data_IF_826296148697
#
_entry.id   IF_826296148697
#
_cell.length_a   1.000
_cell.length_b   1.000
_cell.length_c   1.000
_cell.angle_alpha   90.00
_cell.angle_beta   90.00
_cell.angle_gamma   90.00
#
_symmetry.space_group_name_H-M   'P 1'
#
loop_
_entity.id
_entity.type
_entity.pdbx_description
1 polymer ?
#
# COMPACT_ATOMS: atom_id res chain seq x y z
N UNK A 1 -26.91 -16.07 33.85
CA UNK A 1 -26.04 -14.62 33.47
C UNK A 1 -27.19 -14.84 32.12
N UNK A 2 -27.95 -13.56 31.88
CA UNK A 2 -28.76 -12.99 31.11
C UNK A 2 -28.12 -12.56 29.79
N UNK A 3 -26.50 -12.21 30.22
CA UNK A 3 -25.79 -11.62 28.81
C UNK A 3 -24.21 -12.28 28.96
N UNK A 4 -23.74 -12.78 28.02
CA UNK A 4 -22.42 -13.44 27.84
C UNK A 4 -21.26 -11.99 27.78
N UNK A 5 -21.91 -11.03 27.73
CA UNK A 5 -20.88 -9.48 27.94
C UNK A 5 -21.03 -9.02 29.46
N UNK A 6 -19.93 -8.57 29.36
CA UNK A 6 -20.11 -6.83 30.56
C UNK A 6 -19.43 -6.00 29.19
N UNK A 7 -19.98 -4.82 29.36
CA UNK A 7 -19.73 -3.24 29.01
C UNK A 7 -19.30 -2.77 29.99
N UNK A 8 -17.59 -2.51 30.15
CA UNK A 8 -16.93 -1.25 31.36
C UNK A 8 -17.52 0.25 30.18
N UNK A 9 -18.04 0.99 30.72
CA UNK A 9 -18.14 2.64 30.43
C UNK A 9 -17.45 3.39 31.28
N UNK A 10 -17.70 4.64 30.15
CA UNK A 10 -16.32 5.78 30.85
C UNK A 10 -15.14 5.93 31.45
N UNK A 11 -14.71 4.75 31.01
CA UNK A 11 -13.09 4.28 30.78
C UNK A 11 -12.26 5.48 30.40
N UNK A 12 -11.27 5.84 31.03
CA UNK A 12 -10.27 7.12 30.27
C UNK A 12 -9.74 6.42 29.40
N UNK A 13 -9.65 7.05 28.57
CA UNK A 13 -8.83 7.42 27.13
C UNK A 13 -7.41 6.84 27.36
N UNK A 14 -6.57 5.84 26.09
CA UNK A 14 -5.33 5.54 25.98
C UNK A 14 -4.62 4.91 27.48
N UNK A 15 -5.87 4.43 28.34
CA UNK A 15 -5.58 3.58 29.47
C UNK A 15 -5.87 2.51 29.66
N UNK A 16 -4.57 2.10 30.51
CA UNK A 16 -4.43 -0.05 30.43
C UNK A 16 -5.52 -0.28 31.29
N UNK A 17 -5.95 -1.26 31.34
CA UNK A 17 -6.78 -1.47 32.50
C UNK A 17 -6.61 -3.37 32.08
N UNK A 18 -7.09 -4.07 33.63
CA UNK A 18 -6.52 -5.28 33.92
C UNK A 18 -8.13 -5.63 34.32
N UNK A 19 -8.50 -6.87 33.59
CA UNK A 19 -10.12 -7.22 34.13
C UNK A 19 -9.08 -9.27 34.24
N UNK A 20 -10.35 -9.27 35.36
CA UNK A 20 -10.53 -10.42 35.83
C UNK A 20 -11.97 -10.93 35.76
N UNK A 21 -11.99 -11.60 35.91
CA UNK A 21 -13.50 -12.52 35.92
C UNK A 21 -13.78 -14.37 36.70
N UNK A 22 -15.06 -14.11 37.89
CA UNK A 22 -14.94 -14.88 38.86
C UNK A 22 -16.49 -15.02 38.09
N UNK A 23 -16.97 -17.00 38.68
CA UNK A 23 -18.24 -16.78 38.65
C UNK A 23 -18.83 -16.82 39.69
N UNK A 24 -20.07 -16.66 39.99
CA UNK A 24 -20.95 -16.77 41.57
C UNK A 24 -21.46 -18.43 41.44
N UNK A 25 -20.97 -19.13 42.45
CA UNK A 25 -21.24 -20.43 42.61
C UNK A 25 -22.69 -20.94 42.97
N UNK A 26 -23.12 -21.84 42.69
CA UNK A 26 -25.05 -22.04 43.15
C UNK A 26 -24.77 -22.09 44.80
N UNK A 27 -23.74 -22.18 45.20
CA UNK A 27 -23.57 -22.04 46.82
C UNK A 27 -23.55 -20.69 47.65
N UNK A 28 -23.59 -19.44 46.82
CA UNK A 28 -23.39 -17.92 46.86
C UNK A 28 -22.30 -17.95 47.20
N UNK A 29 -20.71 -18.39 47.03
CA UNK A 29 -19.50 -18.18 47.03
C UNK A 29 -19.00 -17.81 45.62
N UNK A 30 -17.80 -17.07 45.38
CA UNK A 30 -16.99 -17.09 44.72
C UNK A 30 -16.46 -18.33 44.22
N UNK A 31 -16.31 -18.22 42.91
CA UNK A 31 -14.68 -19.08 42.08
C UNK A 31 -13.48 -19.00 41.94
N UNK A 32 -12.73 -19.16 41.99
CA UNK A 32 -11.41 -18.72 41.80
C UNK A 32 -11.40 -17.52 40.51
N UNK A 33 -10.43 -16.32 40.67
CA UNK A 33 -10.46 -15.37 39.50
C UNK A 33 -9.76 -16.07 38.21
N UNK A 34 -10.08 -15.91 36.96
CA UNK A 34 -9.49 -16.04 36.17
C UNK A 34 -7.95 -15.12 36.08
N UNK A 35 -6.98 -15.49 35.12
CA UNK A 35 -5.70 -14.89 34.80
C UNK A 35 -6.68 -13.49 34.48
N UNK A 36 -5.41 -12.54 34.76
CA UNK A 36 -6.03 -11.11 33.95
C UNK A 36 -5.61 -11.17 32.48
N UNK A 37 -6.36 -10.70 32.37
CA UNK A 37 -7.01 -10.11 30.84
C UNK A 37 -6.30 -8.58 30.91
N UNK A 38 -5.48 -7.95 29.48
CA UNK A 38 -5.03 -6.77 29.70
C UNK A 38 -5.74 -6.18 28.40
N UNK A 39 -6.26 -5.06 28.23
CA UNK A 39 -6.37 -4.28 27.24
C UNK A 39 -6.39 -2.89 27.28
N UNK A 40 -6.17 -1.64 26.73
CA UNK A 40 -6.30 -0.81 26.19
C UNK A 40 -7.64 0.00 25.87
N UNK A 41 -8.25 1.33 26.69
CA UNK A 41 -9.25 2.28 25.75
C UNK A 41 -8.25 2.36 24.33
N UNK A 42 -8.83 2.15 23.37
CA UNK A 42 -8.16 3.09 22.10
C UNK A 42 -8.36 4.14 22.05
N UNK A 43 -8.11 4.99 20.77
CA UNK A 43 -8.33 6.48 20.18
C UNK A 43 -10.03 6.29 19.67
N UNK A 44 -10.33 7.37 20.10
CA UNK A 44 -12.14 7.48 19.86
C UNK A 44 -11.74 7.65 17.93
N UNK A 45 -13.27 6.69 17.59
CA UNK A 45 -13.87 6.95 16.10
C UNK A 45 -13.75 7.88 15.54
N UNK A 46 -14.00 8.87 14.99
CA UNK A 46 -13.58 10.02 14.42
C UNK A 46 -15.47 9.77 13.62
N UNK A 47 -16.44 10.36 14.03
CA UNK A 47 -18.09 10.68 13.46
C UNK A 47 -17.32 10.78 12.10
N UNK A 48 -18.04 10.70 10.98
CA UNK A 48 -19.44 9.54 10.75
C UNK A 48 -18.27 7.83 10.46
N UNK A 49 -17.10 8.27 10.22
CA UNK A 49 -16.37 7.04 10.42
C UNK A 49 -16.56 5.87 11.41
N UNK A 50 -16.66 4.42 10.81
CA UNK A 50 -16.58 3.66 9.49
C UNK A 50 -17.65 4.32 8.64
N UNK A 51 -17.20 4.42 7.23
CA UNK A 51 -18.58 4.73 6.30
C UNK A 51 -18.67 2.47 5.80
N UNK A 52 -19.58 2.56 5.87
CA UNK A 52 -20.21 0.96 4.89
C UNK A 52 -20.40 1.09 3.76
N UNK A 53 -20.39 0.27 3.01
CA UNK A 53 -20.25 -0.23 2.06
C UNK A 53 -21.60 -1.04 2.19
N UNK A 54 -22.96 -0.82 1.96
CA UNK A 54 -24.19 -1.64 2.21
C UNK A 54 -25.04 -2.59 1.66
N UNK A 55 -24.13 -3.03 0.60
CA UNK A 55 -25.45 -4.10 -0.52
C UNK A 55 -24.30 -4.29 -1.52
N UNK A 56 -24.32 -5.10 -1.84
CA UNK A 56 -23.38 -6.03 -2.52
C UNK A 56 -22.06 -6.73 -2.32
N UNK A 57 -21.76 -7.57 -3.37
CA UNK A 57 -20.43 -8.10 -2.86
C UNK A 57 -19.10 -7.70 -3.43
N UNK A 58 -19.06 -6.32 -2.44
CA UNK A 58 -18.10 -5.76 -2.05
C UNK A 58 -16.70 -6.19 -1.64
N UNK A 59 -15.41 -5.96 -2.43
CA UNK A 59 -14.14 -5.93 -1.64
C UNK A 59 -13.41 -4.88 -1.91
N UNK A 60 -12.64 -4.16 -0.70
CA UNK A 60 -11.86 -3.29 -0.96
C UNK A 60 -10.45 -3.55 -2.22
N UNK A 61 -10.38 -2.74 -2.83
CA UNK A 61 -9.53 -3.11 -4.30
C UNK A 61 -8.30 -2.56 -3.75
N UNK A 62 -7.94 -1.41 -3.21
CA UNK A 62 -6.41 -1.07 -2.51
C UNK A 62 -6.73 -0.30 -1.21
N UNK A 63 -5.25 0.06 -0.90
CA UNK A 63 -5.28 1.45 0.44
C UNK A 63 -5.66 2.26 0.03
N UNK A 64 -5.90 3.02 1.03
CA UNK A 64 -6.71 4.22 0.75
C UNK A 64 -5.49 5.60 0.63
N UNK A 65 -5.73 6.44 -0.12
CA UNK A 65 -4.89 7.50 -0.44
C UNK A 65 -5.54 8.82 0.51
N UNK A 66 -4.67 9.16 0.78
CA UNK A 66 -5.04 11.17 1.47
C UNK A 66 -4.38 11.90 1.04
N UNK A 67 -5.31 12.79 0.30
CA UNK A 67 -4.18 13.94 -0.60
C UNK A 67 -5.30 15.45 -0.60
N UNK A 68 -4.80 16.20 -0.55
CA UNK A 68 -5.59 17.60 -0.35
C UNK A 68 -5.58 17.92 -1.92
N UNK A 69 -6.81 17.63 -2.62
CA UNK A 69 -6.84 17.26 -4.09
C UNK A 69 -7.34 18.19 -4.94
N UNK A 70 -7.91 19.16 -3.86
CA UNK A 70 -8.53 20.42 -4.25
C UNK A 70 -7.82 21.72 -3.55
N UNK A 71 -6.44 21.54 -3.24
CA UNK A 71 -5.65 22.45 -2.72
C UNK A 71 -6.59 23.64 -1.58
N UNK A 72 -7.20 23.13 -0.89
CA UNK A 72 -7.68 23.91 0.33
C UNK A 72 -7.62 23.64 1.57
N UNK A 73 -6.19 23.08 1.68
CA UNK A 73 -5.07 22.85 2.92
C UNK A 73 -5.93 21.91 3.79
N UNK A 74 -6.98 20.77 3.26
CA UNK A 74 -7.34 19.78 4.45
C UNK A 74 -7.36 18.56 3.19
N UNK A 75 -7.13 17.35 3.58
CA UNK A 75 -6.79 15.79 3.24
C UNK A 75 -7.98 15.34 2.98
N UNK A 76 -8.56 15.32 1.24
CA UNK A 76 -9.31 14.55 1.31
C UNK A 76 -9.10 12.72 1.46
N UNK A 77 -9.96 11.63 1.82
CA UNK A 77 -9.47 10.36 1.58
C UNK A 77 -10.38 9.76 0.42
N UNK A 78 -9.61 9.30 -0.66
CA UNK A 78 -9.83 8.57 -1.28
C UNK A 78 -9.35 6.61 -1.80
N UNK A 79 -10.65 5.79 -1.56
CA UNK A 79 -10.61 4.79 -1.54
C UNK A 79 -11.75 4.40 -2.94
N UNK A 80 -10.73 2.96 -3.75
CA UNK A 80 -10.92 2.26 -4.95
C UNK A 80 -11.71 0.96 -3.75
N UNK A 81 -13.12 0.45 -4.51
CA UNK A 81 -13.57 -0.31 -4.61
C UNK A 81 -14.15 -1.25 -5.42
N UNK A 82 -14.77 -2.35 -5.44
CA UNK A 82 -15.41 -3.10 -6.86
C UNK A 82 -16.59 -4.02 -6.20
N UNK A 83 -17.37 -4.02 -7.21
CA UNK A 83 -18.62 -4.51 -6.59
C UNK A 83 -18.23 -6.24 -7.88
N UNK A 84 -17.79 -7.44 -7.60
CA UNK A 84 -17.60 -8.72 -8.03
C UNK A 84 -18.61 -9.21 -8.75
N UNK A 85 -19.84 -8.77 -8.34
CA UNK A 85 -21.27 -9.62 -9.14
C UNK A 85 -21.40 -9.15 -10.80
N UNK A 86 -21.45 -7.22 -10.46
CA UNK A 86 -21.24 -6.51 -11.44
C UNK A 86 -20.36 -6.67 -12.21
N UNK A 87 -19.34 -6.74 -11.54
CA UNK A 87 -17.63 -6.76 -12.62
C UNK A 87 -17.61 -4.68 -12.73
N UNK A 88 -17.75 -4.53 -11.62
CA UNK A 88 -17.78 -2.54 -11.56
C UNK A 88 -17.11 -2.27 -10.76
N UNK A 89 -16.00 -1.24 -11.29
CA UNK A 89 -14.95 -0.50 -10.03
C UNK A 89 -15.52 0.42 -9.74
N UNK A 90 -15.32 1.29 -8.32
CA UNK A 90 -15.80 2.50 -8.06
C UNK A 90 -14.72 3.20 -7.40
N UNK A 91 -14.29 4.52 -7.78
CA UNK A 91 -13.45 5.58 -6.52
C UNK A 91 -14.01 6.24 -5.70
N UNK A 92 -14.50 5.85 -3.96
CA UNK A 92 -15.18 6.81 -3.61
C UNK A 92 -14.03 8.24 -2.80
N UNK A 93 -14.56 8.84 -2.93
CA UNK A 93 -13.97 10.46 -2.29
C UNK A 93 -14.54 10.80 -0.83
N UNK A 94 -13.54 11.15 -0.11
CA UNK A 94 -14.61 11.73 1.00
C UNK A 94 -13.78 13.40 2.06
N UNK A 95 -14.46 13.95 1.81
CA UNK A 95 -13.93 15.05 2.69
C UNK A 95 -13.65 14.77 4.30
N UNK A 96 -12.78 15.40 4.75
CA UNK A 96 -11.96 15.11 6.25
C UNK A 96 -13.35 14.87 7.37
N UNK A 97 -14.68 15.45 6.82
CA UNK A 97 -15.59 15.75 8.05
C UNK A 97 -16.62 13.91 7.49
N UNK A 98 -15.70 13.04 6.94
CA UNK A 98 -16.57 11.82 6.40
C UNK A 98 -17.74 12.02 5.67
N UNK A 99 -18.37 13.39 4.69
CA UNK A 99 -19.29 13.68 3.50
C UNK A 99 -18.55 13.15 2.61
N UNK A 100 -19.18 12.33 1.43
CA UNK A 100 -18.80 12.59 -0.14
C UNK A 100 -18.40 13.57 -0.50
N UNK A 101 -16.92 13.73 -1.31
CA UNK A 101 -17.11 14.80 -2.19
C UNK A 101 -18.02 15.01 -2.98
N UNK A 102 -18.26 13.83 -3.83
CA UNK A 102 -19.75 13.74 -4.80
C UNK A 102 -20.73 12.61 -4.03
N UNK A 103 -21.54 13.38 -4.11
CA UNK A 103 -23.26 12.41 -3.21
C UNK A 103 -23.67 12.13 -4.92
N UNK A 104 -23.53 11.47 -5.58
CA UNK A 104 -24.46 10.42 -6.91
C UNK A 104 -25.79 10.61 -6.65
N UNK A 105 -26.21 9.61 -5.67
CA UNK A 105 -26.95 9.15 -5.15
C UNK A 105 -28.03 10.43 -4.07
N UNK A 106 -27.76 10.84 -3.81
CA UNK A 106 -28.35 12.29 -3.10
C UNK A 106 -28.77 11.61 -1.82
N UNK A 107 -28.24 10.55 -1.54
CA UNK A 107 -28.09 9.71 -0.27
C UNK A 107 -26.74 9.93 0.57
N UNK A 108 -26.84 10.61 1.82
CA UNK A 108 -26.01 10.80 2.42
C UNK A 108 -25.59 9.65 4.00
N UNK A 109 -26.59 8.43 3.76
CA UNK A 109 -26.31 7.49 4.49
C UNK A 109 -25.74 6.09 3.57
N UNK A 110 -25.44 6.14 2.23
CA UNK A 110 -25.04 5.42 1.11
C UNK A 110 -23.59 5.67 0.80
N UNK A 111 -22.64 5.27 0.22
CA UNK A 111 -21.59 5.25 -0.52
C UNK A 111 -22.01 5.34 -2.31
N UNK A 112 -22.13 6.49 -2.79
CA UNK A 112 -22.35 6.57 -4.06
C UNK A 112 -21.17 5.69 -5.10
N UNK A 113 -20.22 6.61 -4.23
CA UNK A 113 -18.65 6.27 -4.97
C UNK A 113 -18.30 7.79 -6.22
N UNK A 114 -17.44 7.81 -5.49
CA UNK A 114 -17.03 9.43 -6.84
C UNK A 114 -17.33 9.23 -8.35
N UNK A 115 -16.19 8.12 -8.87
CA UNK A 115 -16.72 7.52 -10.01
C UNK A 115 -16.85 6.02 -10.55
N UNK A 116 -17.35 5.72 -11.72
CA UNK A 116 -17.55 4.33 -11.88
C UNK A 116 -16.71 3.94 -13.16
N UNK A 117 -16.17 3.01 -12.77
CA UNK A 117 -15.39 2.38 -13.85
C UNK A 117 -16.10 1.11 -14.93
N UNK A 118 -15.65 0.82 -16.04
CA UNK A 118 -16.49 -0.51 -16.72
C UNK A 118 -16.12 -1.92 -16.13
N UNK A 119 -15.04 -2.00 -15.54
CA UNK A 119 -14.35 -3.12 -14.99
C UNK A 119 -13.93 -2.90 -13.32
N UNK A 120 -13.75 -3.69 -12.67
CA UNK A 120 -12.96 -3.75 -10.92
C UNK A 120 -11.95 -3.12 -11.06
N UNK A 121 -11.40 -2.38 -10.04
CA UNK A 121 -10.23 -1.78 -9.81
C UNK A 121 -9.40 -2.55 -8.42
N UNK A 122 -8.09 -2.73 -9.05
CA UNK A 122 -7.11 -3.63 -8.03
C UNK A 122 -6.19 -2.83 -7.57
N UNK A 123 -5.64 -1.85 -8.19
CA UNK A 123 -4.80 -0.91 -7.60
C UNK A 123 -5.66 0.30 -6.79
N UNK A 124 -4.40 1.42 -6.20
CA UNK A 124 -4.98 2.42 -6.00
C UNK A 124 -4.67 3.46 -6.91
N UNK A 125 -5.77 4.42 -6.53
CA UNK A 125 -5.53 5.51 -7.26
C UNK A 125 -4.42 6.33 -7.60
N UNK A 126 -3.94 7.11 -8.89
CA UNK A 126 -2.46 8.12 -8.27
C UNK A 126 -3.17 9.37 -8.46
N UNK A 127 -2.35 10.33 -7.53
CA UNK A 127 -2.31 11.28 -7.97
C UNK A 127 -1.63 12.49 -8.17
N UNK A 128 -1.78 13.24 -9.41
CA UNK A 128 -0.97 14.35 -9.84
C UNK A 128 -1.02 15.54 -10.66
N UNK A 129 -0.50 16.24 -10.81
CA UNK A 129 -0.84 17.64 -11.37
C UNK A 129 -0.39 17.26 -12.87
N UNK A 130 -0.92 16.32 -14.00
CA UNK A 130 -0.99 15.97 -14.88
C UNK A 130 -0.33 16.98 -15.89
N UNK A 131 -0.72 18.17 -16.09
CA UNK A 131 -0.74 19.25 -16.91
C UNK A 131 0.38 20.42 -16.41
N UNK A 132 0.57 20.41 -15.17
CA UNK A 132 1.47 21.19 -14.97
C UNK A 132 0.81 22.64 -14.19
N UNK A 133 -0.58 22.58 -14.06
CA UNK A 133 -1.12 23.98 -14.35
C UNK A 133 -1.93 24.21 -12.33
N UNK A 134 -1.65 23.43 -11.38
CA UNK A 134 -1.66 23.33 -10.09
C UNK A 134 -3.17 22.77 -10.12
N UNK A 135 -3.71 22.29 -10.93
CA UNK A 135 -4.77 20.87 -10.61
C UNK A 135 -4.73 19.29 -10.13
N UNK A 136 -4.66 18.96 -9.24
CA UNK A 136 -4.47 17.71 -8.97
C UNK A 136 -5.14 16.73 -10.06
N UNK A 137 -4.81 16.00 -11.02
CA UNK A 137 -5.68 14.48 -11.38
C UNK A 137 -5.91 13.43 -10.87
N UNK A 138 -6.61 12.74 -10.97
CA UNK A 138 -7.05 11.36 -10.38
C UNK A 138 -6.89 10.34 -11.77
N UNK A 139 -5.71 9.17 -11.41
CA UNK A 139 -5.99 8.24 -12.58
C UNK A 139 -6.00 6.77 -11.85
N UNK A 140 -7.27 6.10 -12.40
CA UNK A 140 -7.21 4.83 -12.01
C UNK A 140 -7.28 3.70 -13.03
N UNK A 141 -6.64 2.59 -13.07
CA UNK A 141 -6.78 1.76 -13.93
C UNK A 141 -7.64 0.30 -13.47
N UNK A 142 -8.51 -0.29 -15.04
CA UNK A 142 -9.24 -1.12 -13.91
C UNK A 142 -8.90 -2.65 -14.82
N UNK A 143 -9.48 -3.53 -14.00
CA UNK A 143 -8.94 -5.03 -14.50
C UNK A 143 -9.62 -6.17 -15.11
N UNK A 144 -10.06 -6.30 -16.01
CA UNK A 144 -11.41 -7.48 -16.31
C UNK A 144 -10.06 -8.85 -17.07
N UNK A 145 -9.90 -10.00 -16.75
CA UNK A 145 -9.27 -10.97 -17.11
C UNK A 145 -9.95 -11.68 -18.05
N UNK A 146 -11.54 -11.30 -18.32
CA UNK A 146 -11.98 -12.36 -18.70
C UNK A 146 -12.51 -11.48 -20.52
N UNK A 147 -13.28 -10.37 -19.85
CA UNK A 147 -13.21 -8.95 -21.38
C UNK A 147 -12.16 -7.90 -21.21
N UNK A 148 -10.96 -8.48 -21.95
CA UNK A 148 -10.19 -7.53 -22.25
C UNK A 148 -10.47 -5.95 -22.41
N UNK A 149 -11.14 -6.01 -23.53
CA UNK A 149 -11.47 -4.93 -23.76
C UNK A 149 -12.39 -3.83 -23.22
N UNK A 150 -12.71 -4.27 -21.88
CA UNK A 150 -12.90 -3.24 -20.65
C UNK A 150 -11.84 -2.63 -19.65
N UNK A 151 -10.83 -2.92 -19.88
CA UNK A 151 -9.37 -2.73 -19.12
C UNK A 151 -9.04 -1.01 -19.68
N UNK A 152 -9.35 -0.70 -18.85
CA UNK A 152 -9.48 1.29 -19.07
C UNK A 152 -8.91 1.63 -18.36
N UNK A 153 -7.59 2.95 -18.50
CA UNK A 153 -7.48 4.04 -17.69
C UNK A 153 -8.17 5.53 -17.46
N UNK A 154 -8.33 5.56 -16.77
CA UNK A 154 -9.26 6.92 -16.59
C UNK A 154 -8.59 8.01 -15.78
N UNK A 155 -8.49 9.20 -16.11
CA UNK A 155 -8.18 10.42 -15.84
C UNK A 155 -9.45 11.50 -15.20
N UNK A 156 -9.42 11.94 -13.94
CA UNK A 156 -10.52 12.97 -13.66
C UNK A 156 -9.86 13.65 -12.76
N UNK A 157 -10.43 14.60 -13.67
CA UNK A 157 -10.55 16.17 -12.43
C UNK A 157 -11.55 15.99 -11.08
N UNK A 158 -10.81 16.51 -10.02
CA UNK A 158 -11.72 16.13 -8.52
C UNK A 158 -12.73 17.63 -8.61
N UNK A 159 -12.73 18.04 -9.25
CA UNK A 159 -13.67 19.19 -10.19
C UNK A 159 -14.97 19.09 -11.02
N UNK A 160 -16.05 19.43 -10.62
CA UNK A 160 -17.60 19.70 -11.78
C UNK A 160 -17.24 20.77 -12.49
N UNK A 161 -16.76 20.90 -14.05
CA UNK A 161 -16.74 22.19 -14.34
C UNK A 161 -17.75 22.23 -15.25
N UNK A 162 -18.52 20.76 -15.80
CA UNK A 162 -19.93 20.91 -16.25
C UNK A 162 -21.22 21.32 -15.50
N UNK A 163 -21.15 21.17 -13.82
CA UNK A 163 -22.22 20.82 -13.58
C UNK A 163 -22.99 19.99 -13.51
N UNK A 164 -22.91 18.64 -13.89
CA UNK A 164 -23.44 17.44 -13.55
C UNK A 164 -23.31 17.36 -12.61
N UNK A 165 -23.00 17.25 -11.35
CA UNK A 165 -22.77 17.06 -10.23
C UNK A 165 -21.83 15.86 -9.91
N UNK A 166 -20.82 15.98 -11.14
CA UNK A 166 -19.91 14.41 -11.03
C UNK A 166 -18.70 15.14 -11.15
N UNK A 167 -17.10 14.39 -10.67
CA UNK A 167 -15.97 14.68 -11.45
C UNK A 167 -15.89 14.60 -12.87
N UNK A 168 -15.29 15.86 -13.57
CA UNK A 168 -14.77 15.41 -14.74
C UNK A 168 -14.02 14.48 -15.46
N UNK A 169 -14.70 13.54 -16.20
CA UNK A 169 -13.94 12.76 -16.96
C UNK A 169 -13.16 13.61 -17.88
N UNK A 170 -12.15 13.40 -17.78
CA UNK A 170 -10.77 14.35 -18.90
C UNK A 170 -10.08 13.67 -19.57
N UNK A 171 -10.23 11.68 -19.61
CA UNK A 171 -9.70 11.15 -20.80
C UNK A 171 -9.88 9.61 -20.27
N UNK A 172 -10.38 8.88 -20.99
CA UNK A 172 -10.27 7.49 -20.67
C UNK A 172 -9.66 6.97 -22.12
N UNK A 173 -8.31 6.03 -21.82
CA UNK A 173 -7.47 5.03 -22.53
C UNK A 173 -7.84 3.45 -22.50
N UNK A 174 -8.15 3.01 -23.40
CA UNK A 174 -8.17 1.31 -23.42
C UNK A 174 -6.71 0.66 -23.46
N UNK A 175 -6.44 -0.38 -22.60
CA UNK A 175 -5.19 -1.27 -22.78
C UNK A 175 -5.48 -2.39 -22.92
N UNK A 176 -5.09 -3.28 -23.98
CA UNK A 176 -5.63 -4.54 -24.44
C UNK A 176 -5.49 -5.44 -23.65
N UNK A 177 -4.75 -5.26 -22.28
CA UNK A 177 -4.49 -5.75 -21.09
C UNK A 177 -4.66 -5.78 -19.99
N UNK A 178 -4.93 -6.60 -18.65
CA UNK A 178 -5.31 -6.52 -17.43
C UNK A 178 -4.39 -5.52 -16.79
N UNK A 179 -4.49 -4.32 -15.58
CA UNK A 179 -4.03 -3.90 -15.18
C UNK A 179 -4.24 -3.95 -13.62
N UNK A 180 -3.18 -4.93 -12.52
CA UNK A 180 -3.70 -5.47 -11.35
C UNK A 180 -2.56 -4.26 -10.35
N UNK A 181 -2.12 -3.29 -10.83
CA UNK A 181 -0.88 -2.57 -9.87
C UNK A 181 -1.38 -1.26 -10.36
N UNK A 182 -1.46 -0.05 -9.04
CA UNK A 182 -1.80 1.07 -9.62
C UNK A 182 -0.78 2.10 -10.38
N UNK A 183 -1.33 2.92 -11.18
CA UNK A 183 -0.75 3.86 -11.84
C UNK A 183 0.64 4.36 -11.00
N UNK A 184 1.69 4.80 -11.81
CA UNK A 184 2.08 5.70 -11.18
C UNK A 184 2.66 7.38 -12.08
N UNK A 185 2.42 8.47 -11.64
CA UNK A 185 2.48 9.56 -12.19
C UNK A 185 4.15 10.41 -11.68
N UNK A 186 4.72 10.40 -12.69
CA UNK A 186 5.94 11.31 -12.68
C UNK A 186 6.09 12.00 -13.80
N UNK A 187 6.80 13.15 -13.61
CA UNK A 187 7.62 14.36 -14.72
C UNK A 187 9.25 13.48 -14.70
N UNK A 188 8.75 12.66 -16.06
CA UNK A 188 9.97 11.19 -16.91
C UNK A 188 11.24 12.01 -16.95
N UNK A 189 10.61 13.22 -18.17
CA UNK A 189 11.79 14.23 -18.28
C UNK A 189 12.21 15.09 -17.95
N UNK A 190 11.93 15.64 -16.70
CA UNK A 190 12.22 16.91 -16.04
C UNK A 190 11.42 17.93 -16.68
N UNK A 191 10.77 18.19 -17.54
CA UNK A 191 10.06 19.06 -18.06
C UNK A 191 9.63 20.51 -17.31
N UNK A 192 9.88 21.68 -17.60
CA UNK A 192 9.91 22.51 -17.00
C UNK A 192 8.94 23.19 -16.76
N UNK A 193 7.61 22.97 -17.94
CA UNK A 193 6.52 23.23 -18.31
C UNK A 193 5.67 22.63 -17.15
N UNK A 194 6.18 21.38 -16.18
CA UNK A 194 5.64 20.84 -15.12
C UNK A 194 4.60 19.58 -15.23
N UNK A 195 4.44 19.25 -17.00
CA UNK A 195 3.92 18.09 -17.19
C UNK A 195 3.71 17.00 -16.94
N UNK A 196 3.50 15.89 -16.51
CA UNK A 196 3.53 14.36 -16.23
C UNK A 196 3.34 13.52 -17.13
N UNK A 197 3.71 12.57 -16.93
CA UNK A 197 3.63 11.01 -17.65
C UNK A 197 3.01 9.89 -16.66
N UNK A 198 2.30 9.19 -17.22
CA UNK A 198 1.91 8.42 -16.11
C UNK A 198 2.06 6.93 -17.14
N UNK A 199 2.46 6.18 -15.94
CA UNK A 199 2.93 4.78 -16.33
C UNK A 199 2.35 3.56 -16.02
N UNK A 200 1.65 2.86 -16.84
CA UNK A 200 0.86 1.44 -16.04
C UNK A 200 1.91 0.39 -16.44
N UNK A 201 1.47 -0.66 -15.61
CA UNK A 201 2.72 -1.98 -15.86
C UNK A 201 1.27 -3.06 -16.24
N UNK A 202 1.54 -3.24 -17.28
CA UNK A 202 0.65 -4.87 -17.66
C UNK A 202 0.65 -6.12 -16.81
N UNK A 203 -0.10 -6.53 -16.42
CA UNK A 203 -0.33 -7.69 -15.58
C UNK A 203 -0.01 -8.88 -16.12
N UNK A 204 -0.60 -8.79 -17.89
CA UNK A 204 -0.37 -9.92 -18.62
C UNK A 204 0.45 -10.30 -19.64
N UNK A 205 1.34 -9.14 -20.04
CA UNK A 205 2.13 -8.92 -20.79
C UNK A 205 3.27 -8.13 -19.77
N UNK A 206 4.55 -8.34 -19.72
CA UNK A 206 5.94 -7.47 -19.35
C UNK A 206 6.13 -6.25 -20.03
N UNK A 207 4.74 -5.41 -20.30
CA UNK A 207 4.84 -3.83 -21.40
C UNK A 207 4.56 -3.49 -20.14
N UNK A 208 5.31 -1.98 -20.37
CA UNK A 208 5.11 -0.82 -19.61
C UNK A 208 4.57 0.20 -20.48
N UNK A 209 3.06 0.61 -20.24
CA UNK A 209 2.57 1.76 -21.10
C UNK A 209 2.87 3.07 -20.55
N UNK A 210 3.31 3.98 -20.99
CA UNK A 210 3.66 5.52 -21.04
C UNK A 210 2.97 5.88 -21.74
N UNK A 211 2.09 6.93 -20.86
CA UNK A 211 1.12 7.34 -21.48
C UNK A 211 1.24 9.44 -21.16
N UNK A 212 1.06 10.43 -21.84
CA UNK A 212 1.36 11.53 -21.96
C UNK A 212 0.20 12.29 -21.04
N UNK A 213 0.17 13.47 -20.17
CA UNK A 213 -0.82 14.15 -19.78
C UNK A 213 -2.55 14.51 -20.49
N UNK A 214 -2.45 13.60 -21.81
CA UNK A 214 -3.68 13.75 -22.37
C UNK A 214 -3.99 12.12 -22.33
N UNK A 215 -3.83 11.30 -21.73
CA UNK A 215 -3.76 9.72 -21.83
C UNK A 215 -3.24 9.27 -23.54
N UNK A 216 -2.25 10.02 -24.40
CA UNK A 216 -1.88 9.25 -25.76
C UNK A 216 -1.03 8.86 -25.40
N UNK A 217 -0.42 7.27 -25.80
CA UNK A 217 0.63 6.53 -25.69
C UNK A 217 2.13 6.88 -26.45
N UNK A 218 2.86 7.77 -25.31
CA UNK A 218 4.11 8.48 -25.65
C UNK A 218 5.22 6.95 -26.13
N UNK A 219 5.07 5.81 -25.29
CA UNK A 219 5.71 4.62 -25.84
C UNK A 219 5.46 2.98 -24.52
N UNK A 220 6.18 2.49 -24.73
CA UNK A 220 6.27 1.02 -24.69
C UNK A 220 7.30 0.75 -24.70
N UNK A 221 7.59 0.13 -23.01
CA UNK A 221 8.64 -0.34 -22.66
C UNK A 221 8.45 -1.97 -22.33
N UNK A 222 9.19 -3.02 -23.05
CA UNK A 222 9.44 -4.36 -22.97
C UNK A 222 10.72 -5.11 -22.49
N UNK A 223 11.12 -5.52 -21.34
CA UNK A 223 12.32 -6.20 -20.80
C UNK A 223 12.75 -6.88 -21.69
N UNK A 224 11.87 -7.89 -22.75
CA UNK A 224 12.19 -8.53 -23.63
C UNK A 224 11.43 -9.27 -24.77
N UNK A 225 11.05 -8.39 -25.89
CA UNK A 225 10.37 -8.53 -26.75
C UNK A 225 9.64 -10.09 -27.35
N UNK A 226 10.65 -11.38 -26.83
CA UNK A 226 10.52 -12.98 -26.47
C UNK A 226 9.41 -13.26 -25.78
N UNK A 227 9.86 -12.57 -24.42
CA UNK A 227 8.78 -13.26 -23.22
C UNK A 227 7.36 -13.70 -23.88
N UNK A 228 7.33 -14.85 -24.02
CA UNK A 228 6.29 -15.36 -24.11
C UNK A 228 5.19 -16.36 -23.16
N UNK A 229 6.01 -16.61 -21.92
CA UNK A 229 5.37 -16.86 -20.95
C UNK A 229 4.73 -16.63 -19.97
N UNK A 230 3.72 -17.04 -19.65
CA UNK A 230 2.70 -16.59 -18.67
C UNK A 230 3.37 -16.38 -16.96
N UNK A 231 4.38 -17.31 -16.98
CA UNK A 231 4.79 -17.39 -15.87
C UNK A 231 5.40 -16.01 -14.95
N UNK A 232 6.03 -15.22 -15.71
CA UNK A 232 6.74 -14.07 -15.53
C UNK A 232 6.14 -12.58 -15.34
N UNK A 233 5.27 -12.74 -14.99
CA UNK A 233 4.37 -11.81 -14.64
C UNK A 233 4.13 -11.55 -13.04
N UNK A 234 4.57 -10.20 -12.79
CA UNK A 234 4.60 -10.46 -11.76
C UNK A 234 3.88 -9.06 -11.18
N UNK A 235 2.90 -9.28 -9.41
CA UNK A 235 1.79 -8.40 -9.04
C UNK A 235 2.59 -7.29 -8.46
N UNK A 236 4.32 -6.77 -8.58
CA UNK A 236 4.79 -5.61 -8.39
C UNK A 236 4.80 -4.45 -9.02
N UNK A 237 4.59 -3.16 -8.00
CA UNK A 237 4.17 -2.12 -8.34
C UNK A 237 5.53 -1.38 -9.78
N UNK A 238 5.74 -0.46 -10.52
CA UNK A 238 6.93 0.23 -10.74
C UNK A 238 7.26 1.43 -9.73
N UNK A 239 8.55 1.20 -9.93
CA UNK A 239 9.13 2.26 -8.97
C UNK A 239 9.75 3.87 -10.35
N UNK A 240 9.72 4.64 -9.68
CA UNK A 240 10.29 5.86 -10.12
C UNK A 240 11.51 7.00 -9.57
N UNK A 241 12.36 6.93 -10.29
CA UNK A 241 13.48 7.70 -9.24
C UNK A 241 14.37 8.23 -9.85
N UNK A 242 15.00 9.78 -10.01
CA UNK A 242 16.17 9.81 -10.34
C UNK A 242 17.86 8.98 -9.86
N UNK A 243 17.77 8.60 -10.23
CA UNK A 243 18.81 7.12 -10.15
C UNK A 243 20.40 7.97 -9.80
N UNK A 244 20.61 8.97 -10.75
CA UNK A 244 22.18 9.07 -11.04
C UNK A 244 22.10 10.76 -10.77
N UNK A 245 20.74 11.18 -10.28
CA UNK A 245 20.77 12.72 -9.73
C UNK A 245 21.28 13.70 -11.28
N UNK A 246 20.70 13.17 -12.15
CA UNK A 246 20.75 13.77 -13.78
C UNK A 246 19.54 14.95 -13.71
N UNK A 247 18.60 14.87 -12.73
CA UNK A 247 17.52 15.58 -13.13
C UNK A 247 16.23 14.69 -13.92
N UNK A 248 16.95 13.46 -14.17
CA UNK A 248 15.52 13.12 -15.39
C UNK A 248 15.24 11.43 -14.33
N UNK A 249 13.87 11.18 -14.49
CA UNK A 249 13.61 9.80 -13.66
C UNK A 249 13.74 8.77 -14.45
N UNK A 250 14.28 7.99 -13.59
CA UNK A 250 14.36 6.13 -14.36
C UNK A 250 13.42 5.32 -14.15
N UNK A 251 13.29 4.69 -14.88
CA UNK A 251 11.88 3.39 -14.29
C UNK A 251 12.28 1.94 -14.13
N UNK A 252 11.95 1.48 -12.62
CA UNK A 252 12.08 0.26 -12.29
C UNK A 252 11.42 -0.27 -11.82
N UNK A 253 11.76 -1.49 -12.68
CA UNK A 253 10.58 -3.00 -12.44
C UNK A 253 11.16 -4.02 -12.20
N UNK A 254 10.39 -5.11 -11.10
CA UNK A 254 10.46 -6.08 -10.76
C UNK A 254 10.47 -7.38 -11.60
N UNK A 255 10.47 -8.43 -11.96
CA UNK A 255 10.25 -9.13 -12.79
C UNK A 255 9.62 -10.48 -12.39
N UNK A 256 9.25 -11.57 -11.85
CA UNK A 256 9.53 -12.74 -11.47
C UNK A 256 10.17 -13.14 -12.19
N UNK A 257 11.24 -14.64 -11.82
CA UNK A 257 12.02 -15.07 -12.56
C UNK A 257 13.06 -14.49 -13.66
N UNK A 258 12.90 -13.20 -14.02
CA UNK A 258 13.79 -12.20 -14.47
C UNK A 258 14.90 -11.42 -13.75
N UNK A 259 14.28 -10.80 -12.41
CA UNK A 259 15.09 -9.49 -12.65
C UNK A 259 14.34 -8.15 -12.27
N UNK A 260 15.55 -7.26 -12.42
CA UNK A 260 15.48 -6.02 -11.79
C UNK A 260 15.60 -5.05 -12.96
N UNK A 261 14.83 -4.48 -13.88
CA UNK A 261 15.22 -3.45 -14.66
C UNK A 261 14.78 -2.59 -14.51
N UNK A 262 15.83 -1.51 -14.96
CA UNK A 262 15.75 -0.38 -15.28
C UNK A 262 16.36 0.60 -16.30
N UNK A 263 15.30 1.44 -16.98
CA UNK A 263 15.24 2.22 -18.17
C UNK A 263 14.84 3.92 -18.04
N UNK A 264 16.39 4.33 -18.68
CA UNK A 264 15.85 5.83 -18.59
C UNK A 264 14.58 6.37 -19.45
N UNK A 265 14.09 7.75 -19.08
CA UNK A 265 13.03 8.24 -19.36
C UNK A 265 12.66 8.02 -21.04
N UNK A 266 13.60 8.07 -21.96
CA UNK A 266 13.82 7.44 -22.97
C UNK A 266 13.54 6.38 -23.78
N UNK A 267 13.36 5.50 -23.04
CA UNK A 267 13.21 3.89 -23.14
C UNK A 267 14.42 3.18 -22.99
N UNK A 268 15.68 3.99 -23.13
CA UNK A 268 17.50 2.68 -23.19
C UNK A 268 17.28 2.56 -21.96
N UNK A 269 17.77 1.20 -21.97
CA UNK A 269 18.38 0.38 -20.82
C UNK A 269 19.33 1.54 -19.74
N UNK A 270 19.50 1.68 -18.68
CA UNK A 270 19.93 2.55 -17.45
C UNK A 270 21.53 2.11 -17.90
N UNK A 271 21.70 1.25 -17.56
CA UNK A 271 22.90 0.47 -18.06
C UNK A 271 23.16 -0.57 -19.24
N UNK A 272 22.44 -1.85 -18.50
CA UNK A 272 21.92 -3.03 -19.17
C UNK A 272 21.31 -3.51 -18.57
N UNK A 273 20.13 -4.48 -19.28
CA UNK A 273 18.96 -5.02 -18.64
C UNK A 273 18.98 -6.70 -18.88
N UNK A 274 18.29 -7.91 -18.03
CA UNK A 274 18.13 -7.10 -16.42
C UNK A 274 19.67 -6.66 -15.84
N UNK A 275 19.04 -5.49 -15.33
CA UNK A 275 19.75 -4.69 -14.29
C UNK A 275 20.95 -6.18 -13.17
N UNK A 276 20.11 -6.58 -12.43
CA UNK A 276 20.16 -7.46 -11.72
C UNK A 276 19.02 -8.36 -11.76
N UNK A 277 19.77 -9.86 -11.53
CA UNK A 277 19.16 -10.91 -12.17
C UNK A 277 18.71 -12.02 -11.06
N UNK A 278 17.08 -12.30 -10.81
CA UNK A 278 16.54 -12.93 -9.75
C UNK A 278 16.95 -14.41 -9.43
N UNK A 279 17.69 -15.24 -10.86
CA UNK A 279 17.59 -16.67 -10.64
C UNK A 279 16.83 -17.28 -11.05
N UNK A 280 15.79 -18.59 -10.50
CA UNK A 280 15.09 -19.08 -10.76
C UNK A 280 14.16 -18.56 -9.29
N UNK A 281 13.78 -17.83 -9.01
CA UNK A 281 13.22 -16.86 -7.65
C UNK A 281 12.22 -16.14 -8.06
N UNK A 282 11.22 -15.76 -7.18
CA UNK A 282 10.04 -15.08 -7.50
C UNK A 282 10.51 -13.69 -6.90
N UNK A 283 10.55 -12.35 -7.40
CA UNK A 283 10.60 -10.84 -6.92
C UNK A 283 9.06 -10.47 -6.66
N UNK A 284 9.37 -10.44 -5.06
CA UNK A 284 7.34 -10.14 -4.70
C UNK A 284 7.31 -8.67 -4.46
N UNK A 285 8.07 -7.83 -4.27
CA UNK A 285 7.88 -6.27 -4.30
C UNK A 285 8.50 -5.70 -4.92
N UNK A 286 7.84 -4.42 -5.15
CA UNK A 286 7.83 -2.79 -5.56
C UNK A 286 9.28 -2.71 -4.87
N UNK A 287 10.56 -2.19 -6.43
CA UNK A 287 11.70 -1.72 -5.86
C UNK A 287 11.50 -0.29 -4.57
N UNK A 288 12.55 -0.17 -3.89
CA UNK A 288 12.51 0.94 -2.85
C UNK A 288 13.77 1.56 -2.96
N UNK A 289 13.77 2.81 -3.20
CA UNK A 289 15.23 3.42 -3.56
C UNK A 289 15.53 4.50 -3.22
N UNK A 290 16.50 4.88 -2.05
CA UNK A 290 16.67 5.52 -1.02
C UNK A 290 18.78 5.21 -1.08
N UNK A 291 19.54 6.15 -0.65
CA UNK A 291 21.04 6.31 0.35
C UNK A 291 20.93 5.74 1.16
N UNK A 292 20.96 4.36 0.94
CA UNK A 292 20.71 3.66 2.69
C UNK A 292 22.17 3.57 3.49
N UNK A 293 22.85 3.43 2.62
CA UNK A 293 24.02 3.72 3.10
C UNK A 293 25.06 5.05 3.63
N UNK A 294 23.69 6.05 3.00
CA UNK A 294 25.03 7.51 4.00
C UNK A 294 25.50 7.71 2.82
N UNK A 295 25.37 7.30 1.83
CA UNK A 295 27.29 7.25 0.29
C UNK A 295 26.84 8.66 -0.12
N UNK A 296 26.11 8.98 0.00
CA UNK A 296 25.15 10.30 -1.73
C UNK A 296 25.12 9.38 -2.53
N UNK A 297 24.65 7.64 -2.74
CA UNK A 297 24.02 7.44 -3.95
C UNK A 297 22.88 6.58 -3.12
N UNK A 298 21.81 6.25 -4.42
CA UNK A 298 20.99 5.53 -3.97
C UNK A 298 21.23 4.07 -4.53
N UNK A 299 20.52 3.56 -3.72
CA UNK A 299 20.35 2.29 -3.81
C UNK A 299 18.75 1.57 -3.84
N UNK A 300 18.81 0.23 -4.46
CA UNK A 300 17.33 -0.56 -4.91
C UNK A 300 17.42 -1.44 -3.83
N UNK A 301 16.74 -1.00 -3.19
CA UNK A 301 16.03 -2.41 -1.79
C UNK A 301 14.75 -3.31 -2.81
N UNK A 302 14.60 -4.56 -2.50
CA UNK A 302 13.71 -5.48 -3.00
C UNK A 302 13.61 -6.91 -1.87
N UNK A 303 12.70 -6.95 -1.80
CA UNK A 303 12.41 -8.37 -1.51
C UNK A 303 12.22 -9.51 -2.66
N UNK A 304 12.39 -11.05 -2.20
CA UNK A 304 12.79 -12.29 -2.70
C UNK A 304 11.85 -13.09 -2.30
N UNK A 305 10.44 -13.58 -2.41
CA UNK A 305 10.07 -14.57 -2.10
C UNK A 305 10.47 -16.48 -2.52
N UNK A 306 10.84 -16.61 -1.37
CA UNK A 306 11.41 -18.42 -1.51
C UNK A 306 10.42 -19.72 -0.37
N UNK A 307 9.96 -20.34 -0.75
CA UNK A 307 9.25 -21.65 -0.42
C UNK A 307 8.78 -21.38 1.36
N UNK A 308 10.11 -20.66 2.11
CA UNK A 308 9.90 -20.47 3.55
C UNK A 308 10.07 -19.46 3.98
N UNK A 309 10.76 -18.98 3.31
CA UNK A 309 11.51 -17.16 4.12
C UNK A 309 11.29 -16.68 2.93
N UNK A 310 11.41 -15.02 3.09
CA UNK A 310 11.74 -13.58 1.92
C UNK A 310 13.01 -13.15 2.06
N UNK A 311 14.03 -13.09 1.53
CA UNK A 311 15.29 -12.19 1.04
C UNK A 311 15.35 -11.12 1.16
N UNK A 312 15.65 -10.11 1.44
CA UNK A 312 15.99 -8.69 1.45
C UNK A 312 17.51 -8.55 0.96
N UNK A 313 17.40 -7.73 -0.17
CA UNK A 313 18.59 -6.90 -1.21
C UNK A 313 18.38 -5.61 -0.90
N UNK A 314 19.63 -5.28 -0.89
CA UNK A 314 19.90 -3.86 -1.32
C UNK A 314 21.30 -4.10 -2.21
N UNK A 315 20.96 -3.33 -3.68
CA UNK A 315 22.09 -3.47 -4.69
C UNK A 315 22.35 -1.97 -4.85
N UNK A 316 23.52 -1.78 -5.13
CA UNK A 316 24.15 -0.16 -5.34
C UNK A 316 23.85 0.12 -7.06
N UNK A 317 24.36 0.95 -7.70
CA UNK A 317 24.48 1.45 -8.86
C UNK A 317 25.36 0.92 -9.93
N UNK A 318 26.34 0.79 -8.99
CA UNK A 318 27.98 0.61 -9.41
C UNK A 318 28.08 -0.85 -10.18
N UNK A 319 26.89 -1.38 -10.92
CA UNK A 319 27.31 -2.68 -11.67
C UNK A 319 26.51 -3.66 -10.88
N UNK A 320 25.57 -3.24 -10.57
CA UNK A 320 24.59 -4.47 -10.00
C UNK A 320 25.41 -5.47 -8.63
N UNK A 321 25.82 -4.99 -7.76
CA UNK A 321 26.54 -5.32 -6.70
C UNK A 321 25.87 -5.05 -5.37
N UNK A 322 25.65 -6.19 -4.89
CA UNK A 322 24.79 -5.88 -3.32
C UNK A 322 25.82 -5.40 -3.22
N UNK A 323 24.78 -4.55 -1.62
CA UNK A 323 25.09 -3.86 -0.19
C UNK A 323 26.21 -4.42 0.25
N UNK A 324 27.11 -3.94 1.21
CA UNK A 324 27.44 -5.06 2.41
C UNK A 324 26.66 -5.14 3.34
N UNK A 325 26.25 -6.28 3.86
CA UNK A 325 25.03 -6.21 4.83
C UNK A 325 24.04 -6.71 4.30
N UNK A 326 23.94 -6.32 2.62
CA UNK A 326 22.10 -6.86 2.25
C UNK A 326 21.99 -7.94 1.25
N UNK A 327 23.26 -9.18 1.12
CA UNK A 327 22.77 -9.99 0.30
C UNK A 327 21.93 -10.66 -0.08
N UNK A 328 21.41 -10.92 0.80
CA UNK A 328 19.69 -11.70 0.77
C UNK A 328 20.24 -12.42 2.23
N UNK A 329 20.89 -12.28 2.88
CA UNK A 329 20.82 -12.84 4.83
C UNK A 329 19.86 -12.02 5.32
N UNK A 330 19.10 -11.28 5.13
CA UNK A 330 18.03 -10.61 5.70
C UNK A 330 16.88 -11.44 5.20
N UNK A 331 16.60 -12.45 6.36
CA UNK A 331 15.42 -12.65 6.40
C UNK A 331 14.09 -13.01 6.98
N UNK A 332 13.01 -12.97 6.55
CA UNK A 332 11.94 -13.26 7.48
C UNK A 332 11.28 -14.96 6.58
N UNK A 333 11.40 -15.50 8.13
CA UNK A 333 11.03 -17.00 7.62
C UNK A 333 9.30 -17.24 8.14
N UNK A 334 8.83 -18.14 7.61
CA UNK A 334 7.49 -18.14 7.74
C UNK A 334 7.10 -20.07 7.92
N UNK A 335 6.25 -20.39 8.83
CA UNK A 335 6.14 -21.88 9.01
C UNK A 335 5.15 -22.47 8.06
N UNK A 336 4.07 -21.66 7.35
CA UNK A 336 3.22 -22.00 6.16
C UNK A 336 2.88 -21.83 5.18
N UNK A 337 3.03 -23.08 4.17
CA UNK A 337 3.38 -23.24 3.03
C UNK A 337 2.64 -22.69 1.78
N UNK A 338 2.74 -21.92 1.80
CA UNK A 338 1.57 -20.44 1.28
C UNK A 338 1.69 -21.19 -0.28
N UNK A 339 1.19 -21.75 -0.82
CA UNK A 339 0.99 -22.89 -2.38
C UNK A 339 0.07 -21.57 -3.06
N UNK A 340 0.81 -20.44 -4.09
CA UNK A 340 -0.06 -20.08 -5.01
C UNK A 340 -0.42 -18.42 -4.36
N UNK A 341 0.07 -17.89 -3.20
CA UNK A 341 0.04 -16.71 -3.22
C UNK A 341 0.68 -15.73 -3.30
N UNK A 342 0.88 -14.80 -4.22
CA UNK A 342 2.13 -13.30 -4.48
C UNK A 342 1.99 -13.03 -3.46
N UNK A 343 2.82 -13.50 -2.43
CA UNK A 343 2.95 -12.02 -0.99
C UNK A 343 4.02 -11.16 -1.37
N UNK A 344 3.07 -9.88 -1.59
CA UNK A 344 4.05 -8.18 -1.92
C UNK A 344 4.47 -7.84 -0.65
N UNK A 345 5.47 -8.53 -0.34
CA UNK A 345 6.18 -7.91 0.84
C UNK A 345 7.31 -6.41 0.36
N UNK A 346 6.30 -5.47 0.95
CA UNK A 346 6.58 -4.29 0.12
C UNK A 346 7.62 -3.85 1.34
N UNK A 347 8.70 -3.38 1.37
CA UNK A 347 9.53 -2.63 2.47
C UNK A 347 9.04 -1.71 2.52
N UNK A 348 9.35 -1.05 3.90
CA UNK A 348 9.14 0.45 4.38
C UNK A 348 10.90 1.01 4.77
N UNK A 349 11.38 2.41 4.43
CA UNK A 349 12.68 2.54 4.55
C UNK A 349 12.37 4.21 5.02
N UNK A 350 13.13 4.23 6.53
CA UNK A 350 13.11 5.45 7.23
C UNK A 350 13.91 5.29 8.43
N UNK A 351 14.29 6.43 8.70
CA UNK A 351 14.83 6.94 10.42
C UNK A 351 14.18 6.85 11.04
N UNK A 352 13.71 5.46 11.47
CA UNK A 352 12.85 5.32 13.08
C UNK A 352 12.89 5.62 14.17
N UNK A 353 14.59 6.31 14.79
CA UNK A 353 14.86 6.22 15.51
C UNK A 353 15.91 7.85 15.86
N UNK A 354 15.95 8.21 14.44
CA UNK A 354 16.24 10.15 14.39
C UNK A 354 17.75 10.05 14.65
N UNK A 355 18.24 9.26 14.49
CA UNK A 355 19.95 8.52 14.37
C UNK A 355 20.45 9.41 13.32
N UNK A 356 20.10 9.83 11.94
CA UNK A 356 20.33 10.15 10.67
C UNK A 356 20.91 9.18 9.91
N UNK A 357 20.48 7.48 10.44
CA UNK A 357 20.78 6.71 9.29
C UNK A 357 19.41 6.15 9.11
N UNK A 358 18.88 5.09 8.11
CA UNK A 358 17.79 4.75 7.61
C UNK A 358 17.67 3.12 8.13
N UNK A 359 16.79 3.01 8.71
CA UNK A 359 15.63 1.60 8.66
C UNK A 359 15.38 0.87 7.89
N UNK A 360 15.10 -0.35 7.60
CA UNK A 360 14.76 -1.28 7.00
C UNK A 360 13.44 -2.38 7.49
N UNK A 361 12.22 -1.69 7.36
CA UNK A 361 10.96 -2.62 8.36
C UNK A 361 10.74 -3.55 6.90
N UNK A 362 9.77 -4.76 7.38
CA UNK A 362 8.88 -5.22 6.88
C UNK A 362 8.32 -6.85 7.86
N UNK A 363 7.10 -6.52 7.49
CA UNK A 363 5.71 -7.56 7.64
C UNK A 363 5.94 -8.66 6.84
N UNK A 364 5.84 -9.72 7.33
CA UNK A 364 5.97 -10.79 7.08
C UNK A 364 4.70 -11.84 7.65
N UNK A 365 4.82 -13.24 7.05
CA UNK A 365 3.63 -13.55 7.34
C UNK A 365 3.18 -14.04 8.94
N UNK A 366 4.11 -14.13 9.93
CA UNK A 366 3.82 -14.23 11.24
C UNK A 366 4.77 -13.69 12.49
N UNK A 367 5.41 -12.59 11.54
CA UNK A 367 6.25 -11.54 12.62
C UNK A 367 6.62 -9.99 11.29
N UNK A 368 6.74 -9.37 12.20
CA UNK A 368 7.48 -8.00 11.78
C UNK A 368 8.72 -7.87 12.22
N UNK A 369 9.89 -7.42 11.47
CA UNK A 369 11.30 -7.24 11.41
C UNK A 369 12.17 -5.79 10.90
N UNK A 370 12.62 -5.65 11.63
CA UNK A 370 13.87 -4.37 11.26
C UNK A 370 15.08 -4.72 11.80
N UNK A 371 15.45 -3.72 10.50
CA UNK A 371 16.93 -3.98 10.57
C UNK A 371 17.79 -2.09 10.38
N UNK A 372 18.85 -1.81 11.07
CA UNK A 372 19.90 -1.17 10.63
C UNK A 372 19.81 -0.95 9.19
N UNK A 373 20.54 0.22 8.56
CA UNK A 373 21.17 -0.07 7.32
C UNK A 373 22.77 -0.66 7.21
N UNK A 374 23.37 -1.00 7.83
CA UNK A 374 24.01 -2.03 8.27
C UNK A 374 23.77 -3.55 7.71
N UNK A 375 22.43 -3.92 7.86
CA UNK A 375 21.96 -4.88 8.01
C UNK A 375 21.46 -5.84 9.21
N UNK A 376 22.42 -5.60 10.15
CA UNK A 376 21.85 -5.38 11.83
C UNK A 376 20.75 -5.58 12.52
N UNK A 377 20.18 -6.72 12.79
CA UNK A 377 18.66 -6.83 13.37
C UNK A 377 18.72 -5.93 14.69
N UNK A 378 17.63 -4.64 14.58
CA UNK A 378 17.45 -4.51 15.88
C UNK A 378 16.62 -4.82 16.18
N UNK A 379 14.88 -5.50 16.17
CA UNK A 379 14.32 -6.37 16.36
C UNK A 379 13.68 -7.26 15.63
N UNK A 380 13.11 -8.23 16.09
CA UNK A 380 12.60 -9.34 15.47
C UNK A 380 10.95 -9.62 16.48
N UNK A 381 9.88 -9.70 15.71
CA UNK A 381 8.46 -9.66 17.26
C UNK A 381 7.74 -10.67 16.30
N UNK A 382 7.04 -11.76 16.65
CA UNK A 382 6.02 -12.35 16.03
C UNK A 382 4.51 -11.78 16.36
N UNK A 383 4.06 -11.59 16.17
CA UNK A 383 2.52 -10.87 15.56
C UNK A 383 1.43 -12.39 15.61
N UNK A 384 1.02 -12.26 16.82
CA UNK A 384 0.01 -13.53 17.31
C UNK A 384 -1.42 -13.48 16.23
N UNK A 385 -1.80 -14.46 15.81
CA UNK A 385 -3.10 -14.56 14.98
C UNK A 385 -3.09 -13.68 13.70
N UNK A 386 -1.88 -13.45 13.39
CA UNK A 386 -1.66 -12.94 11.47
C UNK A 386 -2.53 -13.94 10.29
N UNK A 387 -2.27 -15.30 10.68
CA UNK A 387 -3.48 -15.96 9.57
C UNK A 387 -4.07 -16.80 10.72
N UNK A 388 -5.73 -16.95 10.27
CA UNK A 388 -6.28 -18.66 10.98
C UNK A 388 -5.64 -19.60 9.50
N UNK A 389 -5.55 -20.46 9.99
CA UNK A 389 -4.83 -21.37 9.30
C UNK A 389 -5.49 -22.28 7.62
N UNK A 390 -6.72 -21.35 7.62
CA UNK A 390 -7.84 -21.58 6.20
C UNK A 390 -8.03 -20.87 4.94
N UNK A 391 -7.43 -19.46 4.98
CA UNK A 391 -8.27 -18.75 4.21
C UNK A 391 -6.99 -17.48 3.43
N UNK A 392 -6.23 -17.94 2.49
CA UNK A 392 -5.25 -18.24 1.53
C UNK A 392 -4.86 -17.00 0.74
N UNK A 393 -5.61 -15.89 1.27
CA UNK A 393 -5.95 -14.05 1.15
C UNK A 393 -5.34 -12.98 1.74
N UNK A 394 -4.28 -13.67 3.26
CA UNK A 394 -4.08 -12.83 3.63
C UNK A 394 -2.63 -12.13 2.70
N UNK A 395 -3.39 -10.80 2.52
CA UNK A 395 -2.23 -9.98 2.12
C UNK A 395 -1.14 -9.44 2.83
N UNK A 396 -0.13 -9.51 2.88
CA UNK A 396 0.92 -8.79 4.14
C UNK A 396 0.74 -7.23 3.66
N UNK A 397 0.30 -6.59 4.48
CA UNK A 397 -0.23 -4.80 4.06
C UNK A 397 1.76 -4.24 4.62
N UNK A 398 2.25 -3.23 3.71
CA UNK A 398 3.13 -2.86 4.02
C UNK A 398 2.89 -1.67 5.11
N UNK A 399 4.06 -1.84 5.81
CA UNK A 399 4.20 -1.51 6.99
C UNK A 399 4.41 0.36 6.50
N UNK A 400 3.65 1.58 7.60
CA UNK A 400 4.30 2.76 7.17
C UNK A 400 4.56 3.39 8.49
N UNK A 401 5.77 3.89 8.08
CA UNK A 401 6.67 4.98 9.21
C UNK A 401 5.89 6.11 9.36
N UNK A 402 5.77 6.26 10.47
CA UNK A 402 4.96 7.67 10.85
C UNK A 402 4.61 8.08 12.77
N UNK A 403 5.04 9.01 12.81
CA UNK A 403 5.07 9.76 14.54
C UNK A 403 3.45 9.62 14.61
N UNK A 404 2.84 8.60 15.21
CA UNK A 404 1.63 8.65 15.72
C UNK A 404 0.89 8.56 17.05
N UNK A 405 2.50 9.20 18.10
CA UNK A 405 2.44 9.49 19.45
C UNK A 405 2.65 11.04 19.69
N UNK A 406 3.42 11.81 18.92
CA UNK A 406 3.64 12.30 18.84
C UNK A 406 5.21 13.36 19.49
N UNK A 407 5.45 12.08 19.83
CA UNK A 407 7.17 12.46 20.48
C UNK A 407 8.54 12.87 19.32
N UNK A 408 7.80 12.64 18.21
CA UNK A 408 8.82 13.04 16.87
C UNK A 408 9.60 12.08 16.47
N UNK A 409 9.31 10.80 16.80
CA UNK A 409 10.11 9.35 16.40
C UNK A 409 8.84 8.90 15.53
N UNK A 410 9.33 8.53 13.97
CA UNK A 410 8.44 7.60 13.27
C UNK A 410 8.06 6.86 14.04
N UNK A 411 7.33 6.06 14.32
CA UNK A 411 6.73 4.88 14.86
C UNK A 411 6.37 3.69 12.96
N UNK A 412 6.14 2.33 13.42
CA UNK A 412 5.74 1.32 12.43
C UNK A 412 4.43 0.67 12.78
N UNK A 413 3.54 1.32 11.92
CA UNK A 413 2.27 1.31 11.62
C UNK A 413 1.69 -0.03 10.53
N UNK A 414 0.74 -0.94 11.07
CA UNK A 414 0.63 -1.69 9.71
C UNK A 414 -1.10 -2.24 10.04
N UNK A 415 -1.71 -3.07 9.41
CA UNK A 415 -2.86 -4.09 9.69
C UNK A 415 -2.22 -5.18 9.72
N UNK A 416 -3.19 -6.11 10.52
CA UNK A 416 -3.04 -7.62 10.74
C UNK A 416 -4.25 -7.84 10.76
N UNK A 417 -4.87 -8.77 10.04
CA UNK A 417 -5.65 -9.54 10.48
C UNK A 417 -7.38 -8.48 10.90
N UNK A 418 -7.67 -8.63 12.38
CA UNK A 418 -8.50 -7.76 12.88
C UNK A 418 -7.72 -6.38 13.72
N UNK A 419 -6.55 -6.29 13.41
CA UNK A 419 -5.81 -5.46 14.21
C UNK A 419 -4.90 -4.48 13.39
N UNK A 420 -5.34 -3.20 14.22
CA UNK A 420 -4.13 -1.80 13.47
C UNK A 420 -3.04 -2.39 14.50
N UNK A 421 -1.76 -2.11 14.73
CA UNK A 421 -0.81 -2.25 15.51
C UNK A 421 0.29 -0.97 15.38
N UNK A 422 0.43 -0.35 16.01
CA UNK A 422 1.25 0.66 16.00
C UNK A 422 2.86 0.12 16.95
N UNK A 423 3.95 0.70 16.55
CA UNK A 423 5.10 -0.08 17.06
C UNK A 423 5.93 0.68 17.63
N UNK A 424 6.84 1.54 18.61
CA UNK A 424 7.85 1.93 18.74
C UNK A 424 9.06 1.27 17.93
N UNK A 425 10.43 2.31 17.61
CA UNK A 425 11.51 1.81 16.79
C UNK A 425 12.50 0.59 17.63
N UNK A 426 11.81 -0.23 18.85
CA UNK A 426 12.21 -1.24 19.05
C UNK A 426 11.62 -2.06 19.52
N UNK A 427 10.46 -2.21 18.61
CA UNK A 427 9.14 -3.39 18.42
C UNK A 427 8.28 -3.03 19.77
N UNK A 428 8.32 -2.64 20.62
CA UNK A 428 6.94 -2.34 21.29
C UNK A 428 5.96 -1.56 21.59
N UNK A 429 4.63 -2.03 21.61
CA UNK A 429 3.55 -1.56 21.21
C UNK A 429 3.45 0.20 21.76
N UNK A 430 2.97 0.91 21.40
CA UNK A 430 2.37 2.33 21.42
C UNK A 430 1.24 1.86 22.48
N UNK A 431 1.08 3.02 23.32
CA UNK A 431 0.04 2.86 23.61
C UNK A 431 -1.52 3.33 23.42
N UNK A 432 -2.80 2.23 23.06
CA UNK A 432 -3.76 2.50 23.07
C UNK A 432 -3.87 1.42 21.50
N UNK A 433 -2.72 0.49 21.42
CA UNK A 433 -3.03 -0.74 20.04
C UNK A 433 -2.34 -2.06 21.09
N UNK A 434 -2.69 -2.79 19.88
CA UNK A 434 -3.54 -2.95 18.89
C UNK A 434 -4.76 -2.03 19.44
N UNK A 435 -5.44 -1.45 18.10
CA UNK A 435 -6.69 -1.27 18.01
C UNK A 435 -7.63 -2.23 17.35
N UNK A 436 -8.53 -3.04 17.66
CA UNK A 436 -9.28 -4.25 17.17
C UNK A 436 -10.44 -3.50 16.63
N UNK A 437 -10.76 -4.28 15.41
CA UNK A 437 -11.99 -4.60 14.64
C UNK A 437 -12.88 -5.29 14.34
N UNK A 438 -14.03 -5.36 14.39
CA UNK A 438 -14.82 -6.33 14.37
C UNK A 438 -14.58 -7.17 12.48
N UNK A 439 -13.87 -6.26 11.77
CA UNK A 439 -13.73 -6.72 10.34
C UNK A 439 -12.25 -7.21 10.09
N UNK A 440 -12.03 -7.75 9.48
CA UNK A 440 -10.26 -8.11 8.96
C UNK A 440 -10.00 -7.11 7.84
N UNK A 441 -8.65 -6.37 8.05
CA UNK A 441 -8.37 -5.72 6.94
C UNK A 441 -7.24 -6.47 5.66
N UNK A 442 -7.59 -6.07 4.94
CA UNK A 442 -6.78 -6.78 3.96
C UNK A 442 -5.63 -5.36 3.31
N UNK A 443 -5.99 -4.71 3.66
CA UNK A 443 -4.66 -3.63 2.87
C UNK A 443 -4.09 -2.62 3.93
N UNK A 444 -3.14 -1.85 3.29
CA UNK A 444 -2.13 -1.19 3.97
C UNK A 444 -2.78 0.14 4.65
N UNK A 445 -2.53 0.19 6.07
CA UNK A 445 -3.09 1.44 6.04
C UNK A 445 -2.64 3.10 5.78
N UNK A 446 -3.28 3.82 6.07
CA UNK A 446 -2.90 5.07 5.44
C UNK A 446 -2.80 5.98 6.93
N UNK A 447 -1.99 7.04 7.09
CA UNK A 447 -2.05 7.79 8.39
C UNK A 447 -1.37 9.33 7.42
N UNK A 448 -2.23 9.95 8.20
CA UNK A 448 -1.86 11.74 8.45
C UNK A 448 -3.02 12.29 9.19
N UNK A 449 -2.36 13.51 9.42
CA UNK A 449 -3.40 14.50 10.66
C UNK A 449 -4.62 15.24 9.25
N UNK A 450 -5.65 14.58 9.05
CA UNK A 450 -6.79 14.93 7.79
C UNK A 450 -7.55 16.65 8.22
N UNK A 451 -7.55 16.76 9.36
CA UNK A 451 -8.18 18.06 10.03
C UNK A 451 -7.03 19.18 10.78
N UNK A 452 -5.63 18.97 10.45
CA UNK A 452 -5.07 19.70 10.76
C UNK A 452 -5.18 20.56 12.18
N UNK A 453 -5.34 19.35 13.33
CA UNK A 453 -5.47 19.63 14.65
C UNK A 453 -3.84 19.28 15.15
N UNK A 454 -2.92 18.55 14.59
CA UNK A 454 -1.85 17.83 14.83
C UNK A 454 -2.18 16.62 15.67
#
# INVERSE_FOLDING_TARGET
LTATYYLDENLAKLTKYHYKVAAILNNGNESEWSTAYQTWTSYPVVSPFPRRITTGNYSAASCPNIVDVNNDGKQEIFWCYSDFDSRIGYLAGFRPTGEELFDIDGNVTTVSGFAKTSAILKGQAAFGDLSGIGEQNIVVSSWDDTYRDRNTVYCYSPFDKDGDHKPDLLWEKKIPYSMYQSPVIANLDGSPDGTMEVLIKSHQTPDIFILDHNGDELRRLNPNANITSKKDYNYSALTVADLDDDGQMEIIASYDSLGIYIWRQDGRPFTMNPFWRAGDINLASAPVVCDLNGDGKKEILFSQHQVHESHVFAISLEGDKTVAGWDGSQTIPYTVNVKGSTLDHTLSVGDINNDGHLEVVILGHEMIKAWKHTGDTIFSRHIDGLFPQENYAANVNTPILADVDGDGIPDIVFCCNKYIYALHNDGSDIVGFPIISDYVFQETPCVADIDNDG
#
